data_IF_888607703305
#
_entry.id   IF_888607703305
#
_cell.length_a   1.000
_cell.length_b   1.000
_cell.length_c   1.000
_cell.angle_alpha   90.00
_cell.angle_beta   90.00
_cell.angle_gamma   90.00
#
_symmetry.space_group_name_H-M   'P 1'
#
loop_
_entity.id
_entity.type
_entity.pdbx_description
1 polymer ?
#
# COMPACT_ATOMS: atom_id res chain seq x y z
N UNK A 1 6.73 40.69 -42.79
CA UNK A 1 5.56 41.11 -41.87
C UNK A 1 5.74 39.52 -40.72
N UNK A 2 7.31 40.09 -40.20
CA UNK A 2 7.72 38.76 -39.03
C UNK A 2 6.65 39.21 -38.07
N UNK A 3 6.17 37.65 -37.49
CA UNK A 3 5.05 37.66 -36.05
C UNK A 3 6.49 38.19 -34.95
N UNK A 4 6.17 38.67 -33.69
CA UNK A 4 6.88 38.96 -32.91
C UNK A 4 7.12 37.23 -32.00
N UNK A 5 8.22 36.91 -31.66
CA UNK A 5 8.81 35.53 -30.89
C UNK A 5 7.33 35.68 -30.18
N UNK A 6 6.40 34.54 -30.13
CA UNK A 6 5.36 34.65 -28.71
C UNK A 6 5.70 33.75 -27.53
N UNK A 7 6.55 34.52 -26.69
CA UNK A 7 6.70 34.13 -25.26
C UNK A 7 5.43 33.64 -24.48
N UNK A 8 5.41 32.16 -25.26
CA UNK A 8 4.54 31.58 -24.81
C UNK A 8 5.37 30.79 -23.70
N UNK A 9 4.69 30.81 -22.34
CA UNK A 9 5.20 30.00 -21.35
C UNK A 9 4.77 28.37 -22.04
N UNK A 10 5.40 27.74 -22.11
CA UNK A 10 4.83 26.22 -22.75
C UNK A 10 4.65 25.68 -21.51
N UNK A 11 3.57 25.17 -21.00
CA UNK A 11 3.22 24.62 -19.74
C UNK A 11 4.26 23.26 -19.47
N UNK A 12 4.81 23.60 -18.63
CA UNK A 12 6.19 22.94 -17.56
C UNK A 12 5.62 21.52 -17.52
N UNK A 13 6.36 20.71 -18.53
CA UNK A 13 5.55 19.53 -18.33
C UNK A 13 5.83 18.77 -17.41
N UNK A 14 5.67 18.17 -16.20
CA UNK A 14 6.62 16.53 -15.42
C UNK A 14 6.98 15.67 -16.58
N UNK A 15 8.17 15.39 -16.28
CA UNK A 15 8.95 14.55 -16.93
C UNK A 15 8.74 13.51 -16.19
N UNK A 16 8.85 12.09 -16.72
CA UNK A 16 8.48 10.55 -16.42
C UNK A 16 9.81 10.34 -15.58
N UNK A 17 9.60 10.11 -14.51
CA UNK A 17 10.75 9.74 -13.66
C UNK A 17 11.88 8.68 -13.94
N UNK A 18 11.40 7.82 -14.86
CA UNK A 18 12.12 6.87 -15.71
C UNK A 18 13.44 7.57 -16.18
N UNK A 19 13.25 8.82 -17.05
CA UNK A 19 14.17 9.41 -17.73
C UNK A 19 15.20 9.78 -17.16
N UNK A 20 15.76 9.43 -15.69
CA UNK A 20 16.22 10.12 -15.10
C UNK A 20 16.79 8.92 -14.11
N UNK A 21 18.09 9.18 -13.31
CA UNK A 21 18.95 8.39 -12.83
C UNK A 21 20.11 8.84 -11.82
N UNK A 22 20.49 8.41 -11.26
CA UNK A 22 21.56 8.57 -9.89
C UNK A 22 22.55 7.67 -10.46
N UNK A 23 23.90 8.46 -10.66
CA UNK A 23 25.27 7.29 -10.87
C UNK A 23 25.38 6.49 -9.59
N UNK A 24 26.30 5.58 -9.78
CA UNK A 24 27.13 4.52 -8.68
C UNK A 24 27.96 5.37 -8.15
N UNK A 25 28.71 6.35 -8.41
CA UNK A 25 29.71 7.23 -7.74
C UNK A 25 29.10 8.07 -7.13
N UNK A 26 28.42 8.96 -7.65
CA UNK A 26 27.48 10.18 -7.65
C UNK A 26 25.97 10.12 -7.33
N UNK A 27 26.05 9.26 -6.00
CA UNK A 27 24.53 8.90 -5.25
C UNK A 27 23.10 10.06 -5.47
N UNK A 28 24.28 11.34 -5.11
CA UNK A 28 23.31 12.68 -5.03
C UNK A 28 23.21 13.56 -6.02
N UNK A 29 23.43 12.99 -7.51
CA UNK A 29 23.43 13.60 -8.26
C UNK A 29 22.51 13.15 -9.38
N UNK A 30 21.23 14.06 -9.79
CA UNK A 30 20.14 13.97 -10.79
C UNK A 30 20.96 13.41 -12.42
N UNK A 31 20.41 13.02 -13.00
CA UNK A 31 21.09 13.23 -14.42
C UNK A 31 20.19 12.66 -15.11
N UNK A 32 20.08 13.03 -16.63
CA UNK A 32 19.35 12.25 -17.31
C UNK A 32 19.45 10.82 -18.04
N UNK A 33 19.10 10.19 -17.85
CA UNK A 33 19.30 8.61 -18.61
C UNK A 33 19.73 8.69 -20.33
N UNK A 34 20.76 8.46 -20.86
CA UNK A 34 21.16 8.62 -22.19
C UNK A 34 21.71 6.85 -22.43
N UNK A 35 21.95 6.02 -21.30
CA UNK A 35 22.25 4.90 -21.53
C UNK A 35 23.72 4.33 -21.30
N UNK A 36 24.58 5.31 -20.87
CA UNK A 36 25.73 5.53 -20.21
C UNK A 36 25.26 5.31 -18.31
N UNK A 37 26.63 4.67 -18.35
CA UNK A 37 26.76 4.65 -16.73
C UNK A 37 26.72 5.56 -15.42
N UNK A 38 27.08 6.72 -16.14
CA UNK A 38 27.33 8.05 -15.71
C UNK A 38 26.01 9.06 -16.11
N UNK A 39 25.25 8.85 -17.23
CA UNK A 39 24.14 9.46 -17.49
C UNK A 39 24.38 11.00 -17.78
N UNK A 40 23.55 12.27 -18.32
CA UNK A 40 24.04 13.36 -18.67
C UNK A 40 23.47 14.22 -17.72
N UNK A 41 24.23 15.09 -17.28
CA UNK A 41 23.75 16.18 -16.15
C UNK A 41 23.02 17.04 -16.84
N UNK A 42 22.02 17.99 -16.20
CA UNK A 42 20.61 18.53 -15.87
C UNK A 42 21.13 19.55 -16.67
N UNK A 43 20.69 20.40 -17.63
CA UNK A 43 21.02 21.38 -18.27
C UNK A 43 20.96 22.67 -17.13
N UNK A 44 21.11 23.92 -16.76
CA UNK A 44 21.34 24.67 -15.99
C UNK A 44 20.32 25.51 -16.03
N UNK A 45 19.45 25.68 -15.19
CA UNK A 45 18.45 26.32 -15.54
C UNK A 45 16.93 25.75 -16.51
N UNK A 46 17.61 24.89 -17.32
CA UNK A 46 16.46 24.20 -17.76
C UNK A 46 15.43 23.22 -17.37
N UNK A 47 15.79 22.92 -15.83
CA UNK A 47 14.65 22.17 -15.01
C UNK A 47 14.13 22.84 -13.71
N UNK A 48 13.64 22.52 -13.27
CA UNK A 48 12.79 22.88 -11.93
C UNK A 48 12.77 21.18 -11.27
N UNK A 49 14.09 21.24 -10.07
CA UNK A 49 14.62 19.89 -9.64
C UNK A 49 14.09 20.13 -8.25
N UNK A 50 12.82 19.37 -7.45
CA UNK A 50 12.63 19.32 -6.26
C UNK A 50 12.69 18.12 -5.33
N UNK A 51 13.37 18.24 -4.17
CA UNK A 51 13.84 16.96 -3.84
C UNK A 51 13.27 17.02 -2.25
N UNK A 52 12.28 16.49 -2.11
CA UNK A 52 11.41 16.33 -1.10
C UNK A 52 12.29 14.93 -0.09
N UNK A 53 13.48 15.35 0.76
CA UNK A 53 14.13 14.78 1.84
C UNK A 53 12.91 14.53 3.01
N UNK A 54 12.45 13.33 3.00
CA UNK A 54 11.90 12.69 4.05
C UNK A 54 12.64 12.21 5.08
N UNK A 55 13.56 11.25 4.82
CA UNK A 55 15.07 10.81 5.39
C UNK A 55 15.86 11.14 4.86
N UNK A 56 17.14 10.89 6.32
CA UNK A 56 18.69 10.62 5.16
C UNK A 56 18.95 10.10 4.30
N UNK A 57 20.11 10.20 3.47
CA UNK A 57 20.57 9.06 2.31
C UNK A 57 20.81 10.12 1.32
N UNK A 58 21.11 8.51 0.35
CA UNK A 58 21.12 8.83 -0.85
C UNK A 58 19.80 9.44 -1.94
N UNK A 59 19.53 10.12 -3.00
CA UNK A 59 18.13 11.08 -3.54
C UNK A 59 17.56 9.39 -3.79
N UNK A 60 18.02 8.36 -4.15
CA UNK A 60 17.39 7.13 -4.18
C UNK A 60 16.62 6.19 -2.98
N UNK A 61 16.69 6.87 -2.00
CA UNK A 61 16.76 6.22 -0.59
C UNK A 61 15.37 7.29 0.40
N UNK A 62 15.84 8.56 -0.07
CA UNK A 62 15.10 9.66 0.65
C UNK A 62 13.28 9.19 0.62
N UNK A 63 12.88 8.98 -0.71
CA UNK A 63 11.49 9.13 -0.45
C UNK A 63 10.81 7.75 0.54
N UNK A 64 9.29 8.59 1.11
CA UNK A 64 8.64 8.14 1.66
C UNK A 64 8.43 6.91 1.43
N UNK A 65 8.37 6.59 0.37
CA UNK A 65 8.43 5.15 -0.12
C UNK A 65 9.10 3.57 0.49
N UNK A 66 10.33 4.22 0.91
CA UNK A 66 11.24 3.10 1.98
C UNK A 66 10.58 3.28 3.31
N UNK A 67 10.08 3.90 3.83
CA UNK A 67 9.42 3.81 4.74
C UNK A 67 7.91 3.11 4.82
N UNK A 68 7.58 3.20 3.89
CA UNK A 68 5.56 2.48 4.02
C UNK A 68 5.80 1.33 3.19
N UNK A 69 6.70 0.99 2.38
CA UNK A 69 7.05 -0.39 1.86
C UNK A 69 6.27 -1.65 3.14
N UNK A 70 6.79 -1.44 4.28
CA UNK A 70 6.68 -2.85 4.73
C UNK A 70 5.45 -2.53 5.09
N UNK A 71 4.22 -1.79 6.15
CA UNK A 71 3.32 -1.50 6.51
C UNK A 71 2.34 -1.49 5.05
N UNK A 72 2.98 -1.40 4.09
CA UNK A 72 2.33 -1.58 2.42
C UNK A 72 2.07 -3.00 2.19
N UNK A 73 2.91 -3.91 2.58
CA UNK A 73 3.15 -5.38 2.21
C UNK A 73 2.49 -6.13 3.43
N UNK A 74 2.86 -5.85 4.39
CA UNK A 74 2.08 -6.50 5.82
C UNK A 74 0.75 -6.62 5.75
N UNK A 75 0.23 -4.94 5.07
CA UNK A 75 -1.24 -5.52 5.50
C UNK A 75 -1.92 -5.64 4.18
N UNK A 76 -1.22 -6.45 2.83
CA UNK A 76 -1.68 -6.76 1.51
C UNK A 76 -1.58 -8.27 2.26
N UNK A 77 -0.79 -8.47 3.26
CA UNK A 77 -1.04 -10.17 3.39
C UNK A 77 -1.80 -10.71 4.34
N UNK A 78 -1.41 -9.62 5.00
CA UNK A 78 -2.70 -10.00 5.89
C UNK A 78 -4.11 -9.86 5.95
N UNK A 79 -4.54 -9.00 4.80
CA UNK A 79 -5.89 -9.12 3.97
C UNK A 79 -6.31 -10.40 3.01
N UNK A 80 -5.32 -10.82 2.45
CA UNK A 80 -5.08 -11.97 1.89
C UNK A 80 -5.16 -13.13 2.60
N UNK A 81 -4.56 -13.45 4.03
CA UNK A 81 -4.37 -14.35 4.40
C UNK A 81 -5.96 -14.66 5.28
N UNK A 82 -6.91 -13.28 5.42
CA UNK A 82 -7.81 -12.93 6.37
C UNK A 82 -8.99 -13.34 5.49
N UNK A 83 -8.93 -13.10 4.36
CA UNK A 83 -9.79 -13.77 3.03
C UNK A 83 -10.01 -15.40 2.74
N UNK A 84 -8.78 -15.62 3.49
CA UNK A 84 -8.11 -17.31 2.95
C UNK A 84 -9.16 -17.95 4.37
N UNK A 85 -8.89 -17.28 5.63
CA UNK A 85 -9.62 -17.65 6.79
C UNK A 85 -11.23 -17.48 7.05
N UNK A 86 -11.67 -16.57 6.11
CA UNK A 86 -13.01 -16.12 5.96
C UNK A 86 -13.86 -17.31 5.20
N UNK A 87 -12.52 -17.76 3.76
CA UNK A 87 -13.35 -18.80 2.57
C UNK A 87 -13.01 -20.22 3.83
N UNK A 88 -12.43 -20.19 4.66
CA UNK A 88 -12.01 -21.94 4.93
C UNK A 88 -13.17 -21.57 6.16
N UNK A 89 -13.42 -20.59 6.78
CA UNK A 89 -14.65 -20.86 8.34
C UNK A 89 -15.79 -20.76 7.25
N UNK A 90 -16.09 -19.74 6.44
CA UNK A 90 -17.25 -20.31 5.45
C UNK A 90 -17.57 -21.41 5.24
N UNK A 91 -16.94 -22.43 4.84
CA UNK A 91 -16.94 -23.73 4.55
C UNK A 91 -16.30 -25.05 5.25
N UNK A 92 -16.93 -25.29 6.35
CA UNK A 92 -16.25 -26.28 6.97
C UNK A 92 -15.99 -27.54 6.33
N UNK A 93 -14.68 -28.21 6.18
CA UNK A 93 -14.04 -29.60 5.91
C UNK A 93 -15.13 -30.55 5.82
N UNK A 94 -15.71 -31.64 5.30
CA UNK A 94 -16.34 -32.54 5.04
C UNK A 94 -15.58 -33.33 5.21
N UNK A 95 -15.89 -34.68 5.98
CA UNK A 95 -15.26 -35.85 6.04
C UNK A 95 -16.25 -37.10 6.04
N UNK A 96 -16.22 -37.63 5.35
CA UNK A 96 -16.78 -38.75 4.80
C UNK A 96 -16.04 -40.33 5.28
N UNK A 97 -16.96 -40.99 6.57
CA UNK A 97 -16.45 -41.94 7.27
C UNK A 97 -17.03 -43.34 6.58
N UNK A 98 -16.59 -44.25 6.43
CA UNK A 98 -17.02 -45.58 6.10
C UNK A 98 -16.56 -46.96 6.38
N UNK A 99 -16.97 -47.91 6.75
CA UNK A 99 -16.53 -49.04 7.62
C UNK A 99 -15.46 -49.87 6.84
N UNK A 100 -14.99 -50.71 7.74
CA UNK A 100 -13.90 -51.20 6.39
C UNK A 100 -14.59 -52.64 5.96
N UNK A 101 -13.85 -52.53 4.67
CA UNK A 101 -14.62 -53.42 3.68
C UNK A 101 -15.85 -53.08 2.58
N UNK A 102 -16.19 -51.41 2.88
CA UNK A 102 -17.14 -50.82 1.90
C UNK A 102 -16.84 -50.80 0.46
N UNK A 103 -17.84 -51.53 -0.50
CA UNK A 103 -17.99 -51.50 -1.58
C UNK A 103 -17.41 -50.01 -2.67
N UNK A 104 -16.87 -50.58 -3.81
CA UNK A 104 -16.80 -49.00 -4.78
C UNK A 104 -17.90 -48.02 -4.63
N UNK A 105 -19.25 -49.01 -4.74
CA UNK A 105 -20.33 -47.88 -5.32
C UNK A 105 -21.24 -47.45 -3.54
N UNK A 106 -20.58 -48.32 -2.77
CA UNK A 106 -20.73 -47.00 -1.51
C UNK A 106 -20.55 -46.00 -1.45
N UNK A 107 -18.69 -46.50 -1.61
CA UNK A 107 -17.54 -45.16 -1.53
C UNK A 107 -18.24 -43.90 -2.41
N UNK A 108 -18.64 -44.50 -3.60
CA UNK A 108 -19.13 -43.33 -4.54
C UNK A 108 -20.66 -42.73 -3.94
N UNK A 109 -21.34 -43.36 -3.39
CA UNK A 109 -22.73 -43.07 -2.99
C UNK A 109 -22.49 -41.82 -1.80
N UNK A 110 -21.26 -42.01 -0.71
CA UNK A 110 -21.41 -41.23 0.33
C UNK A 110 -20.48 -40.07 -0.12
N UNK A 111 -19.46 -40.02 -1.49
CA UNK A 111 -19.16 -39.04 -1.91
C UNK A 111 -19.84 -37.85 -2.33
N UNK A 112 -20.36 -38.31 -3.26
CA UNK A 112 -22.13 -37.92 -4.10
C UNK A 112 -22.72 -37.12 -2.92
N UNK A 113 -23.03 -37.97 -2.29
CA UNK A 113 -23.50 -37.39 -0.65
C UNK A 113 -22.72 -36.26 -0.15
N UNK A 114 -21.42 -36.50 0.56
CA UNK A 114 -20.52 -35.30 0.88
C UNK A 114 -20.52 -34.04 -0.15
N UNK A 115 -20.64 -34.27 -1.30
CA UNK A 115 -20.37 -33.13 -2.23
C UNK A 115 -21.96 -32.49 -2.61
N UNK A 116 -23.19 -32.89 -2.23
CA UNK A 116 -24.38 -32.54 -2.24
C UNK A 116 -24.58 -31.62 -1.20
N UNK A 117 -24.32 -31.79 -0.32
CA UNK A 117 -24.35 -31.55 1.70
C UNK A 117 -23.85 -29.94 1.32
N UNK A 118 -22.52 -29.51 0.57
CA UNK A 118 -22.66 -27.84 0.42
C UNK A 118 -23.59 -26.78 -0.16
N UNK A 119 -24.25 -27.67 -0.44
CA UNK A 119 -24.97 -26.44 -1.44
C UNK A 119 -26.78 -26.09 -0.68
N UNK A 120 -26.76 -27.61 -0.43
CA UNK A 120 -28.07 -28.66 -0.64
C UNK A 120 -27.99 -29.38 1.22
N UNK A 121 -28.46 -28.28 1.97
CA UNK A 121 -28.72 -28.56 3.54
C UNK A 121 -29.09 -29.95 4.05
N UNK A 122 -29.30 -30.66 2.62
CA UNK A 122 -29.76 -32.36 3.53
C UNK A 122 -29.60 -33.45 2.02
N UNK A 123 -28.96 -34.48 3.07
CA UNK A 123 -29.38 -35.18 2.21
C UNK A 123 -29.67 -36.84 3.17
N UNK A 124 -29.38 -38.12 2.36
CA UNK A 124 -29.65 -39.37 2.67
C UNK A 124 -28.46 -40.07 2.47
N UNK A 125 -28.17 -40.61 3.45
CA UNK A 125 -26.50 -41.30 4.13
C UNK A 125 -27.00 -43.34 4.64
N UNK A 126 -26.88 -44.19 4.16
CA UNK A 126 -26.89 -45.63 4.67
C UNK A 126 -26.68 -45.57 6.14
N UNK A 127 -27.39 -46.17 6.73
CA UNK A 127 -27.20 -46.72 8.26
C UNK A 127 -25.68 -47.21 8.36
N UNK A 128 -24.71 -46.68 9.16
CA UNK A 128 -23.43 -46.82 9.00
C UNK A 128 -22.26 -46.32 8.57
N UNK A 129 -22.30 -45.36 8.00
CA UNK A 129 -21.84 -43.96 6.90
C UNK A 129 -22.10 -42.65 7.78
N UNK A 130 -21.42 -42.17 8.37
CA UNK A 130 -21.05 -41.23 8.67
C UNK A 130 -20.59 -39.65 8.42
N UNK A 131 -20.68 -38.41 8.42
CA UNK A 131 -20.23 -37.15 7.51
C UNK A 131 -20.29 -36.66 8.90
N UNK A 132 -18.67 -36.14 9.38
CA UNK A 132 -18.57 -34.92 10.25
C UNK A 132 -17.99 -33.69 9.74
N UNK A 133 -18.26 -32.70 10.31
CA UNK A 133 -17.99 -31.26 9.70
C UNK A 133 -16.77 -31.53 11.07
N UNK A 134 -15.83 -30.88 10.41
CA UNK A 134 -14.12 -30.83 11.21
C UNK A 134 -14.01 -29.66 11.03
N UNK A 135 -14.39 -28.48 12.08
CA UNK A 135 -14.31 -27.11 12.70
C UNK A 135 -12.67 -27.18 12.03
N UNK A 136 -12.47 -26.21 11.21
CA UNK A 136 -11.40 -25.01 11.46
C UNK A 136 -11.28 -24.90 13.03
N UNK A 137 -9.66 -25.36 13.42
CA UNK A 137 -9.49 -24.93 14.64
C UNK A 137 -9.52 -23.48 14.89
N UNK A 138 -10.11 -23.15 16.50
CA UNK A 138 -10.30 -21.91 16.89
C UNK A 138 -9.70 -20.84 16.62
N UNK A 139 -8.98 -20.28 15.49
CA UNK A 139 -8.26 -19.12 15.06
C UNK A 139 -9.01 -17.69 15.27
N UNK A 140 -7.82 -16.93 15.63
CA UNK A 140 -8.66 -15.85 16.04
C UNK A 140 -8.36 -14.59 14.79
N UNK A 141 -9.74 -14.32 14.28
CA UNK A 141 -9.75 -13.14 13.26
C UNK A 141 -8.95 -12.35 13.61
N UNK A 142 -9.21 -11.77 14.86
CA UNK A 142 -9.02 -10.67 15.47
C UNK A 142 -7.24 -10.22 15.22
N UNK A 143 -6.63 -11.40 14.86
CA UNK A 143 -4.96 -11.15 14.76
C UNK A 143 -4.53 -10.16 13.47
N UNK A 144 -5.69 -10.87 12.48
CA UNK A 144 -5.53 -10.21 10.97
C UNK A 144 -6.21 -8.78 10.99
N UNK A 145 -6.72 -8.43 11.58
CA UNK A 145 -7.27 -6.56 11.66
C UNK A 145 -6.40 -6.53 12.35
N UNK A 146 -5.84 -6.90 13.58
CA UNK A 146 -5.04 -5.95 14.34
C UNK A 146 -3.37 -5.27 13.32
N UNK A 147 -3.10 -6.33 12.58
CA UNK A 147 -2.04 -6.53 11.74
C UNK A 147 -2.55 -4.91 10.31
N UNK A 148 -3.49 -5.54 10.16
CA UNK A 148 -4.20 -4.40 9.42
C UNK A 148 -4.22 -3.23 9.36
N UNK A 149 -4.79 -2.75 11.05
CA UNK A 149 -4.92 -1.78 11.66
C UNK A 149 -3.20 -0.72 12.25
N UNK A 150 -2.72 -2.38 12.84
CA UNK A 150 -1.20 -1.21 13.19
C UNK A 150 -0.70 -0.97 11.53
N UNK A 151 -0.94 -1.06 10.85
CA UNK A 151 0.02 -0.98 9.29
C UNK A 151 -0.94 -0.03 8.61
N UNK A 152 -2.21 0.74 8.89
CA UNK A 152 -2.97 1.88 8.32
C UNK A 152 -2.37 2.73 9.06
N UNK A 153 -2.59 2.50 10.74
CA UNK A 153 -1.75 3.30 11.70
C UNK A 153 -0.68 4.22 11.87
N UNK A 154 0.33 3.31 11.16
CA UNK A 154 1.74 2.94 10.59
C UNK A 154 1.83 4.39 9.74
N UNK A 155 1.14 4.26 8.22
CA UNK A 155 1.46 4.77 7.47
C UNK A 155 0.07 6.55 7.40
N UNK A 156 -0.28 6.43 8.31
CA UNK A 156 -0.78 7.59 8.79
C UNK A 156 -0.25 8.54 9.46
N UNK A 157 0.68 7.81 10.66
CA UNK A 157 1.96 9.07 11.19
C UNK A 157 2.91 8.94 10.76
N UNK A 158 2.92 8.38 9.08
CA UNK A 158 4.32 8.61 8.60
C UNK A 158 4.08 9.72 7.13
N UNK A 159 2.72 9.88 6.92
CA UNK A 159 2.24 10.67 6.21
C UNK A 159 1.77 11.91 6.44
N UNK A 160 0.84 11.58 7.63
CA UNK A 160 0.01 13.26 7.82
C UNK A 160 0.86 13.09 9.34
N UNK A 161 2.06 13.20 9.96
CA UNK A 161 2.49 13.35 11.26
C UNK A 161 1.45 12.56 12.42
N UNK A 162 0.64 12.44 12.16
CA UNK A 162 -0.85 11.80 13.68
C UNK A 162 -1.90 10.95 13.06
N UNK A 163 -2.81 10.67 13.41
CA UNK A 163 -3.72 9.09 13.28
C UNK A 163 -4.99 9.63 13.66
N UNK A 164 -5.00 11.08 14.32
CA UNK A 164 -6.51 10.87 14.94
C UNK A 164 -7.44 11.63 14.48
N UNK A 165 -6.86 12.33 13.34
CA UNK A 165 -7.71 13.44 12.32
C UNK A 165 -8.39 12.52 11.04
N UNK A 166 -7.71 11.00 10.96
CA UNK A 166 -8.07 10.01 10.07
C UNK A 166 -9.06 9.12 10.58
N UNK A 167 -8.84 8.49 11.80
CA UNK A 167 -9.74 7.22 12.88
C UNK A 167 -10.35 8.27 13.89
N UNK A 168 -11.53 9.00 13.48
CA UNK A 168 -12.34 9.62 15.00
C UNK A 168 -12.89 8.57 15.74
N UNK A 169 -12.25 7.54 16.55
CA UNK A 169 -12.90 6.51 17.35
C UNK A 169 -13.61 7.10 18.15
N UNK A 170 -15.06 7.30 18.58
CA UNK A 170 -16.00 7.99 19.21
C UNK A 170 -15.90 8.02 20.72
N UNK A 171 -14.46 7.02 21.23
CA UNK A 171 -13.91 6.91 23.07
C UNK A 171 -13.50 7.78 23.42
N UNK A 172 -12.34 8.50 22.30
CA UNK A 172 -11.15 9.52 23.18
C UNK A 172 -11.17 10.63 22.60
N UNK A 173 -11.74 10.95 21.47
CA UNK A 173 -11.59 12.54 20.67
C UNK A 173 -12.42 13.77 21.02
N UNK A 174 -11.98 14.08 22.09
CA UNK A 174 -12.01 15.31 22.69
C UNK A 174 -11.42 16.65 21.54
N UNK A 175 -12.51 17.68 21.36
CA UNK A 175 -11.86 18.64 20.53
C UNK A 175 -10.80 19.20 20.78
N UNK A 176 -10.12 19.18 21.80
CA UNK A 176 -8.52 20.09 22.28
C UNK A 176 -7.53 18.85 21.43
N UNK A 177 -7.79 17.38 21.41
CA UNK A 177 -6.99 16.53 20.89
C UNK A 177 -6.78 17.00 19.38
N UNK A 178 -8.21 16.69 18.99
CA UNK A 178 -8.26 17.61 17.37
C UNK A 178 -7.47 18.16 16.91
N UNK A 179 -7.79 19.33 17.66
CA UNK A 179 -6.65 20.95 17.63
C UNK A 179 -5.67 20.71 17.53
N UNK A 180 -4.96 19.92 18.55
CA UNK A 180 -3.39 19.54 18.69
C UNK A 180 -3.48 18.96 16.99
N UNK A 181 -3.96 17.80 16.60
CA UNK A 181 -3.37 16.71 15.47
C UNK A 181 -3.31 17.76 14.51
N UNK A 182 -4.44 19.01 14.48
CA UNK A 182 -4.63 19.63 13.40
C UNK A 182 -3.60 20.90 12.96
N UNK A 183 -2.62 21.23 14.02
CA UNK A 183 -1.41 21.96 14.31
C UNK A 183 0.04 21.12 13.40
N UNK A 184 -0.04 19.91 14.43
CA UNK A 184 0.93 18.74 13.68
C UNK A 184 0.98 18.80 12.15
N UNK A 185 -0.46 18.56 11.36
CA UNK A 185 -0.56 18.53 10.17
C UNK A 185 -0.12 20.09 9.84
N UNK A 186 -0.29 21.00 10.19
CA UNK A 186 -0.37 22.33 9.21
C UNK A 186 1.32 22.49 9.36
N UNK A 187 1.82 22.28 10.10
CA UNK A 187 3.41 22.27 10.57
C UNK A 187 4.25 21.51 9.35
N UNK A 188 3.63 20.22 9.08
CA UNK A 188 4.12 19.24 8.30
C UNK A 188 4.29 20.21 7.06
N UNK A 189 2.46 20.89 6.48
CA UNK A 189 2.60 21.30 5.50
C UNK A 189 3.20 22.68 5.00
N UNK A 190 3.47 23.65 6.05
CA UNK A 190 3.90 24.72 6.37
C UNK A 190 5.86 24.44 5.91
N UNK A 191 6.11 23.48 6.46
CA UNK A 191 7.47 23.00 6.15
C UNK A 191 7.64 22.38 4.75
N UNK A 192 6.69 21.79 4.34
CA UNK A 192 6.84 21.50 2.96
C UNK A 192 6.83 22.41 1.67
N UNK A 193 6.24 23.26 2.33
CA UNK A 193 5.45 25.13 1.39
C UNK A 193 7.05 25.71 1.64
N UNK A 194 8.06 25.88 2.53
CA UNK A 194 8.89 26.34 2.81
C UNK A 194 9.79 26.02 1.42
N UNK A 195 9.93 24.27 1.88
CA UNK A 195 10.79 23.69 0.49
C UNK A 195 10.72 23.83 -0.87
N UNK A 196 9.34 23.85 -1.13
CA UNK A 196 8.83 24.40 -2.20
C UNK A 196 9.27 25.64 -2.99
N UNK A 197 9.08 26.39 -2.07
CA UNK A 197 9.11 28.12 -2.35
C UNK A 197 10.89 28.08 -2.22
N UNK A 198 11.42 27.37 -1.60
CA UNK A 198 12.84 27.16 -2.05
C UNK A 198 13.46 26.61 -3.20
N UNK A 199 13.02 25.82 -3.58
CA UNK A 199 12.74 25.50 -4.77
C UNK A 199 12.58 26.20 -5.77
N UNK A 200 10.96 27.25 -6.20
CA UNK A 200 10.88 27.85 -6.87
C UNK A 200 11.97 29.05 -7.17
N UNK A 201 11.88 29.72 -5.89
CA UNK A 201 13.29 30.47 -5.90
C UNK A 201 14.20 30.40 -7.12
N UNK A 202 14.92 29.44 -6.72
CA UNK A 202 16.50 28.68 -7.44
C UNK A 202 16.21 28.60 -8.53
N UNK A 203 14.88 28.04 -8.85
CA UNK A 203 15.39 27.55 -10.66
C UNK A 203 14.36 28.07 -11.15
N UNK A 204 13.37 29.03 -10.81
CA UNK A 204 12.81 29.52 -11.89
C UNK A 204 12.15 31.25 -11.32
N UNK A 205 12.34 31.44 -10.05
CA UNK A 205 12.71 33.06 -9.86
C UNK A 205 13.58 33.67 -9.83
N UNK A 206 15.19 33.18 -9.53
CA UNK A 206 16.37 33.50 -9.79
C UNK A 206 16.99 33.19 -11.52
N UNK A 207 16.59 32.65 -12.13
CA UNK A 207 16.55 32.71 -13.46
C UNK A 207 16.26 33.82 -14.53
N UNK A 208 15.05 34.17 -14.20
CA UNK A 208 14.16 35.62 -14.46
C UNK A 208 14.85 36.74 -14.32
N UNK A 209 15.54 36.92 -13.52
CA UNK A 209 16.44 38.05 -12.84
C UNK A 209 18.12 38.32 -13.50
N UNK A 210 18.56 37.20 -13.37
CA UNK A 210 19.81 37.21 -14.19
C UNK A 210 19.76 36.80 -15.63
#
# INVERSE_FOLDING_TARGET
MTQPPSHGCELKQRRDPAWFMTPTEQRNSLRLRDGSVTGIELQKFGWITHIAKAKTGYLSRIGLVRTLVWPFLYKNYSARDFAEFLEIYGLPMRLGKYPEGATPTEKNTLLRAVMSIGHNAGGIIPRGMEIEFQNAADGDSSSFMAMIEWAEKSMSKAILGGTLTSQADGATSTNALGNVHNEVRSELRDADLKRLQATLTRDLIYPLYD
#
